data_IF_782073126769
#
_entry.id   IF_782073126769
#
_cell.length_a   1.000
_cell.length_b   1.000
_cell.length_c   1.000
_cell.angle_alpha   90.00
_cell.angle_beta   90.00
_cell.angle_gamma   90.00
#
_symmetry.space_group_name_H-M   'P 1'
#
loop_
_entity.id
_entity.type
_entity.pdbx_description
1 polymer ?
#
# COMPACT_ATOMS: atom_id res chain seq x y z
N UNK A 1 -0.97 23.45 16.15
CA UNK A 1 0.25 21.91 15.40
C UNK A 1 -0.77 20.80 16.22
N UNK A 2 -1.50 19.89 15.53
CA UNK A 2 -1.94 18.97 15.94
C UNK A 2 -0.64 17.54 16.47
N UNK A 3 -0.92 17.75 18.09
CA UNK A 3 -0.06 16.67 18.42
C UNK A 3 0.62 15.56 17.62
N UNK A 4 2.02 14.68 17.44
CA UNK A 4 2.02 13.67 16.70
C UNK A 4 1.01 12.28 16.67
N UNK A 5 0.12 12.53 17.77
CA UNK A 5 -0.60 11.28 18.27
C UNK A 5 -1.30 11.88 17.55
N UNK A 6 -2.05 12.61 16.94
CA UNK A 6 -3.15 12.95 16.16
C UNK A 6 -3.45 12.36 14.49
N UNK A 7 -2.30 12.48 14.12
CA UNK A 7 -1.96 11.92 12.49
C UNK A 7 -1.91 9.86 13.00
N UNK A 8 -0.89 9.69 13.95
CA UNK A 8 -0.91 8.48 14.25
C UNK A 8 -2.35 7.52 14.49
N UNK A 9 -3.05 7.62 15.30
CA UNK A 9 -4.26 8.12 15.54
C UNK A 9 -5.30 7.78 14.34
N UNK A 10 -4.95 8.28 12.86
CA UNK A 10 -5.82 8.36 12.43
C UNK A 10 -5.22 7.58 11.51
N UNK A 11 -4.09 7.58 11.13
CA UNK A 11 -3.21 6.39 10.14
C UNK A 11 -3.39 4.69 10.57
N UNK A 12 -3.80 4.73 12.33
CA UNK A 12 -3.96 3.64 12.54
C UNK A 12 -5.90 3.16 12.48
N UNK A 13 -6.45 3.88 12.51
CA UNK A 13 -7.85 3.96 12.09
C UNK A 13 -8.12 2.90 10.38
N UNK A 14 -7.55 4.21 9.79
CA UNK A 14 -7.54 3.89 8.37
C UNK A 14 -6.63 2.63 7.63
N UNK A 15 -5.98 2.49 8.40
CA UNK A 15 -5.32 0.83 8.29
C UNK A 15 -6.22 -0.33 8.62
N UNK A 16 -7.34 -0.29 10.44
CA UNK A 16 -8.09 -0.98 10.26
C UNK A 16 -9.19 -1.14 9.49
N UNK A 17 -10.00 0.06 9.16
CA UNK A 17 -10.62 0.17 7.67
C UNK A 17 -10.22 -0.32 6.36
N UNK A 18 -8.94 -0.18 5.72
CA UNK A 18 -8.62 -0.46 4.95
C UNK A 18 -8.31 -2.23 5.04
N UNK A 19 -7.50 -2.93 5.75
CA UNK A 19 -7.00 -4.18 6.06
C UNK A 19 -7.17 -4.54 7.11
N UNK A 20 -8.08 -5.36 7.07
CA UNK A 20 -8.94 -5.59 8.54
C UNK A 20 -8.25 -7.29 8.71
N UNK A 21 -7.29 -8.17 7.85
CA UNK A 21 -7.72 -9.33 8.40
C UNK A 21 -5.88 -9.12 7.54
N UNK A 22 -5.42 -8.41 7.50
CA UNK A 22 -3.95 -8.20 7.00
C UNK A 22 -2.94 -8.52 8.32
N UNK A 23 -1.48 -9.19 7.54
CA UNK A 23 -1.22 -9.80 9.13
C UNK A 23 -0.20 -8.98 9.60
N UNK A 24 0.10 -8.80 10.72
CA UNK A 24 0.96 -7.82 11.85
C UNK A 24 2.01 -7.34 11.08
N UNK A 25 3.07 -8.25 10.64
CA UNK A 25 3.87 -8.07 10.29
C UNK A 25 4.09 -6.75 8.97
N UNK A 26 3.00 -7.67 8.32
CA UNK A 26 3.00 -6.10 6.96
C UNK A 26 2.07 -5.11 7.25
N UNK A 27 0.97 -5.24 8.12
CA UNK A 27 0.53 -3.86 8.85
C UNK A 27 1.69 -2.66 9.50
N UNK A 28 2.52 -3.32 10.34
CA UNK A 28 3.23 -2.67 10.72
C UNK A 28 4.59 -1.97 9.73
N UNK A 29 5.00 -3.12 8.75
CA UNK A 29 5.69 -1.89 7.54
C UNK A 29 4.87 -0.68 6.96
N UNK A 30 3.43 -1.08 6.66
CA UNK A 30 2.59 -0.18 5.86
C UNK A 30 2.72 0.88 7.09
N UNK A 31 2.74 1.07 8.23
CA UNK A 31 2.23 1.64 9.13
C UNK A 31 3.45 2.61 9.09
N UNK A 32 4.72 2.02 9.07
CA UNK A 32 6.18 3.28 8.96
C UNK A 32 5.72 3.73 7.95
N UNK A 33 5.34 3.29 6.73
CA UNK A 33 5.65 4.11 5.42
C UNK A 33 4.63 5.04 5.71
N UNK A 34 3.74 5.17 5.51
CA UNK A 34 2.00 5.93 5.91
C UNK A 34 2.46 7.48 7.17
N UNK A 35 3.60 6.82 7.49
CA UNK A 35 3.88 7.64 8.87
C UNK A 35 5.08 8.24 8.32
N UNK A 36 5.35 7.81 7.23
CA UNK A 36 6.79 8.63 6.75
C UNK A 36 7.23 10.14 6.31
N UNK A 37 8.07 11.47 6.45
CA UNK A 37 8.26 12.45 6.24
C UNK A 37 7.50 13.27 4.83
N UNK A 38 7.83 12.08 4.15
CA UNK A 38 7.54 12.58 2.90
C UNK A 38 6.30 12.51 2.27
N UNK A 39 5.50 11.68 2.99
CA UNK A 39 3.91 11.39 3.61
C UNK A 39 3.13 12.16 4.11
N UNK A 40 3.34 13.07 5.21
CA UNK A 40 3.06 13.95 5.92
C UNK A 40 1.75 14.83 5.72
N UNK A 41 2.11 15.34 4.57
CA UNK A 41 1.11 16.42 3.93
C UNK A 41 0.22 15.63 3.23
N UNK A 42 0.05 14.33 3.04
CA UNK A 42 -1.40 13.47 2.27
C UNK A 42 -2.27 13.73 3.66
N UNK A 43 -3.59 12.83 3.15
CA UNK A 43 -4.64 12.77 4.08
C UNK A 43 -3.97 11.45 4.63
N UNK A 44 -4.00 10.90 5.86
CA UNK A 44 -4.14 9.57 6.23
C UNK A 44 -4.15 8.35 5.31
N UNK A 45 -5.96 8.55 5.26
CA UNK A 45 -5.96 7.55 4.12
C UNK A 45 -5.74 7.26 2.71
N UNK A 46 -5.09 8.24 1.70
CA UNK A 46 -4.22 8.46 1.02
C UNK A 46 -3.07 7.33 1.35
N UNK A 47 -2.61 8.45 2.24
CA UNK A 47 -1.18 7.85 2.29
C UNK A 47 -1.14 5.93 2.84
N UNK A 48 -2.30 5.99 4.17
CA UNK A 48 -2.15 4.25 3.94
C UNK A 48 -2.26 3.78 2.80
N UNK A 49 -3.21 3.67 2.14
CA UNK A 49 -3.56 3.53 0.36
C UNK A 49 -2.35 3.20 -0.29
N UNK A 50 -1.17 4.58 -0.64
CA UNK A 50 -0.12 4.54 -0.97
C UNK A 50 1.11 3.01 -0.74
N UNK A 51 1.32 3.29 0.81
CA UNK A 51 1.73 2.90 1.09
C UNK A 51 1.76 1.26 1.41
N UNK A 52 0.34 0.49 1.49
CA UNK A 52 -0.28 -0.68 0.95
C UNK A 52 -0.04 -1.14 0.02
N UNK A 53 -0.05 -0.03 -1.07
CA UNK A 53 0.11 -0.49 -3.09
C UNK A 53 1.51 -0.95 -3.15
N UNK A 54 2.32 -0.33 -2.27
CA UNK A 54 3.70 0.22 -2.33
C UNK A 54 4.46 -1.58 -1.82
N UNK A 55 3.84 -1.67 -0.65
CA UNK A 55 4.52 -2.93 0.39
C UNK A 55 4.12 -3.86 -0.35
N UNK A 56 2.57 -3.92 -0.81
CA UNK A 56 2.49 -5.31 -1.97
C UNK A 56 2.69 -5.59 -2.76
N UNK A 57 3.53 -4.80 -3.53
CA UNK A 57 3.89 -4.91 -4.88
C UNK A 57 5.44 -5.20 -4.92
N UNK A 58 5.91 -4.59 -3.89
CA UNK A 58 7.34 -5.51 -3.49
C UNK A 58 7.59 -6.47 -2.64
N UNK A 59 6.07 -6.81 -1.86
CA UNK A 59 6.73 -8.01 -1.10
C UNK A 59 5.87 -8.94 -1.17
N UNK A 60 4.48 -9.03 -2.41
CA UNK A 60 3.98 -9.96 -2.43
C UNK A 60 3.46 -10.11 -3.69
N UNK A 61 4.64 -9.38 -4.47
CA UNK A 61 4.54 -9.62 -6.05
C UNK A 61 5.47 -9.96 -6.84
N UNK A 62 5.81 -10.30 -8.22
CA UNK A 62 6.73 -10.65 -9.11
C UNK A 62 7.25 -9.10 -9.44
N UNK A 63 7.08 -8.43 -8.77
CA UNK A 63 7.50 -6.65 -9.23
C UNK A 63 9.07 -7.00 -9.41
N UNK A 64 9.68 -7.28 -8.08
CA UNK A 64 11.50 -7.20 -7.87
C UNK A 64 11.86 -8.08 -8.48
N UNK A 65 11.30 -9.09 -9.48
CA UNK A 65 12.15 -10.38 -10.39
C UNK A 65 12.10 -9.45 -11.73
N UNK A 66 10.75 -9.18 -11.85
CA UNK A 66 10.67 -8.39 -13.22
C UNK A 66 11.28 -7.43 -13.62
N UNK A 67 11.51 -6.42 -12.91
CA UNK A 67 13.10 -5.32 -12.85
C UNK A 67 14.15 -5.90 -12.93
N UNK A 68 14.21 -7.18 -12.36
CA UNK A 68 15.29 -8.00 -12.58
C UNK A 68 15.63 -8.40 -13.90
N UNK A 69 14.68 -8.95 -14.53
CA UNK A 69 14.19 -9.53 -16.11
C UNK A 69 14.70 -7.92 -16.80
N UNK A 70 14.50 -6.85 -16.53
CA UNK A 70 14.99 -6.00 -17.75
C UNK A 70 13.49 -5.30 -18.14
N UNK A 71 12.15 -5.49 -17.55
CA UNK A 71 11.28 -4.83 -17.72
C UNK A 71 11.36 -3.20 -16.92
N UNK A 72 10.64 -2.60 -18.11
CA UNK A 72 10.50 -0.85 -17.40
C UNK A 72 9.06 -0.98 -16.08
N UNK A 73 9.63 0.03 -15.44
CA UNK A 73 8.59 0.08 -14.23
C UNK A 73 7.08 0.22 -14.28
N UNK A 74 6.65 0.49 -15.79
CA UNK A 74 5.24 0.95 -15.92
C UNK A 74 4.72 -0.78 -16.27
N UNK A 75 5.20 -1.64 -17.53
CA UNK A 75 5.27 -2.64 -17.65
C UNK A 75 4.81 -3.67 -16.40
N UNK A 76 5.91 -3.40 -15.35
CA UNK A 76 6.19 -4.52 -14.19
C UNK A 76 5.25 -3.73 -12.85
N UNK A 77 4.79 -2.44 -13.45
CA UNK A 77 3.53 -2.49 -12.64
C UNK A 77 2.27 -2.65 -12.57
N UNK A 78 2.01 -2.72 -14.31
CA UNK A 78 0.65 -3.72 -14.89
C UNK A 78 0.86 -4.86 -14.71
N UNK A 79 1.81 -5.88 -15.21
CA UNK A 79 1.64 -7.00 -14.88
C UNK A 79 1.30 -7.58 -13.22
N UNK A 80 1.70 -7.02 -11.90
CA UNK A 80 1.33 -7.82 -10.93
C UNK A 80 -0.01 -6.89 -10.33
N UNK A 81 -1.01 -6.14 -11.31
CA UNK A 81 -2.33 -5.55 -10.38
C UNK A 81 -2.52 -6.78 -10.21
N UNK A 82 -3.00 -7.89 -10.68
CA UNK A 82 -3.44 -9.07 -10.54
C UNK A 82 -2.94 -9.62 -9.16
N UNK A 83 -1.61 -9.92 -9.28
CA UNK A 83 -1.04 -10.46 -7.94
C UNK A 83 -1.43 -9.55 -6.48
N UNK A 84 -1.02 -8.05 -6.79
CA UNK A 84 -1.76 -7.07 -5.94
C UNK A 84 -3.23 -7.26 -5.41
N UNK A 85 -4.06 -7.08 -6.32
CA UNK A 85 -5.49 -7.62 -5.99
C UNK A 85 -5.88 -9.25 -5.28
N UNK A 86 -5.30 -9.61 -5.49
CA UNK A 86 -5.28 -11.02 -4.53
C UNK A 86 -4.59 -11.05 -3.39
N UNK A 87 -3.91 -10.51 -3.19
CA UNK A 87 -3.13 -10.10 -1.78
C UNK A 87 -3.72 -9.13 -0.98
N UNK A 88 -4.65 -8.35 -1.35
CA UNK A 88 -5.72 -7.29 -1.00
C UNK A 88 -7.25 -8.14 -0.46
N UNK A 89 -7.81 -8.92 -1.83
CA UNK A 89 -8.61 -9.60 -1.23
C UNK A 89 -8.31 -10.75 -0.42
N UNK A 90 -7.28 -11.19 -0.23
CA UNK A 90 -7.02 -11.85 1.09
C UNK A 90 -7.12 -11.24 2.09
N UNK A 91 -6.15 -10.34 2.23
CA UNK A 91 -6.51 -9.34 3.55
C UNK A 91 -7.94 -8.64 3.97
N UNK A 92 -9.18 -8.99 2.89
CA UNK A 92 -10.50 -8.56 2.97
C UNK A 92 -10.22 -6.78 2.98
N UNK A 93 -9.65 -6.11 2.06
CA UNK A 93 -9.36 -4.93 2.03
C UNK A 93 -10.86 -4.51 1.00
N UNK A 94 -10.81 -3.36 2.04
CA UNK A 94 -12.23 -2.17 0.97
C UNK A 94 -12.26 -1.47 -0.15
N UNK A 95 -10.81 -1.88 -0.54
CA UNK A 95 -10.66 -1.06 -1.50
C UNK A 95 -9.45 -2.18 -2.47
N UNK A 96 -10.03 -2.00 -3.82
CA UNK A 96 -9.03 -2.63 -4.62
C UNK A 96 -8.18 -2.10 -5.94
N UNK A 97 -7.21 -2.71 -6.51
CA UNK A 97 -6.56 -1.49 -7.94
C UNK A 97 -7.50 -1.55 -8.35
N UNK A 98 -7.77 -0.12 -9.56
CA UNK A 98 -8.72 -0.50 -10.75
C UNK A 98 -7.59 -1.07 -11.96
N UNK A 99 -7.14 -1.43 -12.86
CA UNK A 99 -6.60 -1.86 -13.77
C UNK A 99 -6.18 -0.65 -14.81
N UNK A 100 -7.33 0.26 -14.68
CA UNK A 100 -7.07 0.92 -15.70
C UNK A 100 -7.04 2.72 -15.02
N UNK A 101 -6.79 2.48 -13.78
CA UNK A 101 -6.61 3.32 -12.61
C UNK A 101 -4.70 4.40 -12.98
N UNK A 102 -4.53 5.42 -14.40
CA UNK A 102 -3.42 5.52 -14.48
C UNK A 102 -2.16 6.63 -13.21
N UNK A 103 -3.41 6.87 -12.05
CA UNK A 103 -2.24 7.56 -11.16
C UNK A 103 -1.77 7.29 -10.01
N UNK A 104 -1.75 5.45 -10.02
CA UNK A 104 -1.15 4.54 -8.92
C UNK A 104 0.32 4.05 -8.98
#
# INVERSE_FOLDING_TARGET
MAAPTGRRRAVARSLTALLPLAPYADTEAIRADALAVHMKTLPPSIAVWLATVAHVRHAHSDYEKLLSEGYDRDSARFFVIGQINATLTRWRATRLLDPDDEDV
#
